data_IF_558240418944
#
_entry.id   IF_558240418944
#
_cell.length_a   1.000
_cell.length_b   1.000
_cell.length_c   1.000
_cell.angle_alpha   90.00
_cell.angle_beta   90.00
_cell.angle_gamma   90.00
#
_symmetry.space_group_name_H-M   'P 1'
#
loop_
_entity.id
_entity.type
_entity.pdbx_description
1 polymer ?
#
# COMPACT_ATOMS: atom_id res chain seq x y z
N UNK A 1 21.41 13.08 -9.73
CA UNK A 1 19.83 13.93 -9.39
C UNK A 1 19.51 12.27 -8.80
N UNK A 2 19.37 12.70 -7.39
CA UNK A 2 18.21 11.54 -6.56
C UNK A 2 16.98 12.05 -7.04
N UNK A 3 16.60 11.09 -7.42
CA UNK A 3 14.50 11.07 -7.35
C UNK A 3 14.17 11.33 -5.97
N UNK A 4 13.42 12.42 -5.48
CA UNK A 4 12.90 12.38 -4.67
C UNK A 4 11.84 11.72 -4.45
N UNK A 5 12.22 10.65 -3.42
CA UNK A 5 11.02 9.55 -2.72
C UNK A 5 9.93 10.77 -2.69
N UNK A 6 8.71 10.57 -3.35
CA UNK A 6 7.25 10.77 -3.07
C UNK A 6 6.66 10.10 -1.93
N UNK A 7 7.06 10.72 -0.86
CA UNK A 7 6.35 10.40 0.38
C UNK A 7 4.57 11.22 0.23
N UNK A 8 3.94 10.26 -0.60
CA UNK A 8 2.53 9.88 -0.33
C UNK A 8 2.46 10.27 1.12
N UNK A 9 1.65 11.66 1.31
CA UNK A 9 1.28 11.28 2.82
C UNK A 9 0.69 10.02 3.31
N UNK A 10 1.56 9.57 4.29
CA UNK A 10 0.37 8.20 4.49
C UNK A 10 -0.51 8.42 5.33
N UNK A 11 -1.74 7.71 4.88
CA UNK A 11 -3.17 7.93 4.95
C UNK A 11 -3.07 6.99 6.81
N UNK A 12 -3.95 7.32 7.55
CA UNK A 12 -3.79 7.08 8.85
C UNK A 12 -2.89 7.58 9.86
N UNK A 13 -2.03 9.01 9.95
CA UNK A 13 -1.72 9.62 11.09
C UNK A 13 -0.72 8.71 11.90
N UNK A 14 -0.26 9.85 12.81
CA UNK A 14 1.13 9.26 13.87
C UNK A 14 0.93 7.80 14.61
N UNK A 15 -0.06 7.47 13.95
CA UNK A 15 -0.24 6.17 14.85
C UNK A 15 0.45 4.59 15.66
N UNK A 16 0.34 3.66 16.11
CA UNK A 16 0.91 2.35 16.11
C UNK A 16 0.48 1.51 14.83
N UNK A 17 1.11 1.10 14.20
CA UNK A 17 0.61 0.22 12.93
C UNK A 17 1.63 -1.26 12.60
N UNK A 18 1.43 -1.18 11.10
CA UNK A 18 1.98 -2.94 10.70
C UNK A 18 3.12 -3.30 11.52
N UNK A 19 3.94 -2.65 11.29
CA UNK A 19 5.29 -2.82 12.18
C UNK A 19 5.36 -2.74 13.32
N UNK A 20 4.77 -1.71 14.18
CA UNK A 20 4.83 -2.10 15.65
C UNK A 20 3.92 -3.07 15.93
N UNK A 21 3.09 -3.52 15.46
CA UNK A 21 1.72 -4.70 15.46
C UNK A 21 2.98 -6.21 14.92
N UNK A 22 3.77 -6.24 14.98
CA UNK A 22 4.86 -7.13 14.08
C UNK A 22 5.51 -7.17 15.22
N UNK A 23 6.16 -6.39 15.92
CA UNK A 23 7.13 -6.21 16.44
C UNK A 23 6.58 -6.87 18.39
N UNK A 24 5.09 -6.95 18.00
CA UNK A 24 3.83 -7.10 19.80
C UNK A 24 4.05 -5.77 20.34
N UNK A 25 4.65 -4.85 19.87
CA UNK A 25 4.30 -3.39 20.71
C UNK A 25 2.57 -2.93 20.35
N UNK A 26 1.75 -3.39 19.42
CA UNK A 26 0.45 -3.38 19.16
C UNK A 26 -0.58 -4.25 18.93
N UNK A 27 -1.36 -4.24 19.02
CA UNK A 27 -2.55 -4.97 18.93
C UNK A 27 -3.47 -5.24 17.38
N UNK A 28 -3.56 -6.21 17.04
CA UNK A 28 -4.51 -5.92 16.10
C UNK A 28 -5.94 -4.72 15.52
N UNK A 29 -6.20 -4.85 16.88
CA UNK A 29 -7.33 -3.76 16.86
C UNK A 29 -6.80 -2.60 17.10
N UNK A 30 -5.52 -1.78 18.20
CA UNK A 30 -5.00 -0.46 18.04
C UNK A 30 -4.41 0.04 16.92
N UNK A 31 -4.39 -0.75 15.85
CA UNK A 31 -3.70 -0.58 14.22
C UNK A 31 -4.55 -0.20 13.15
N UNK A 32 -5.91 -0.42 13.37
CA UNK A 32 -6.92 -0.10 12.59
C UNK A 32 -7.80 1.27 13.20
N UNK A 33 -7.24 2.27 12.66
CA UNK A 33 -7.58 3.54 12.48
C UNK A 33 -8.97 4.10 11.68
N UNK A 34 -10.20 4.16 12.03
CA UNK A 34 -11.09 4.94 11.07
C UNK A 34 -10.41 6.56 10.64
N UNK A 35 -10.75 6.40 9.48
CA UNK A 35 -10.36 7.54 8.56
C UNK A 35 -11.38 8.43 9.06
N UNK A 36 -10.67 10.15 8.81
CA UNK A 36 -11.63 11.79 9.78
C UNK A 36 -12.59 11.53 7.92
N UNK A 37 -12.13 11.36 7.33
CA UNK A 37 -13.37 11.84 6.39
C UNK A 37 -14.22 10.94 5.33
N UNK A 38 -13.53 9.80 5.64
CA UNK A 38 -15.04 8.76 4.88
C UNK A 38 -14.99 7.77 6.45
N UNK A 39 -15.85 6.57 5.95
CA UNK A 39 -16.22 5.61 6.39
C UNK A 39 -14.84 4.34 6.61
N UNK A 40 -13.90 4.63 6.11
CA UNK A 40 -12.92 3.52 5.32
C UNK A 40 -12.09 3.18 7.14
N UNK A 41 -11.40 1.74 6.77
CA UNK A 41 -11.06 2.10 7.84
C UNK A 41 -9.62 1.59 7.81
N UNK A 42 -8.66 2.26 7.95
CA UNK A 42 -6.79 2.58 7.64
C UNK A 42 -6.39 1.49 8.91
N UNK A 43 -5.01 0.97 7.70
CA UNK A 43 -3.94 0.36 8.79
C UNK A 43 -2.80 0.41 8.15
N UNK A 44 -2.36 1.94 9.48
CA UNK A 44 -0.88 2.81 8.99
C UNK A 44 0.20 2.03 8.86
N UNK A 45 1.41 2.26 8.24
CA UNK A 45 2.59 1.25 8.49
C UNK A 45 3.40 1.84 9.45
N UNK A 46 2.75 2.30 11.00
CA UNK A 46 3.80 2.73 11.50
C UNK A 46 4.84 3.48 11.75
N UNK A 47 5.15 3.33 12.88
CA UNK A 47 6.80 4.12 13.46
C UNK A 47 8.03 2.95 13.46
N UNK A 48 7.25 2.42 12.86
CA UNK A 48 8.72 1.01 12.50
C UNK A 48 9.27 0.84 11.48
N UNK A 49 10.68 1.10 11.14
CA UNK A 49 11.06 0.79 10.11
C UNK A 49 11.17 -0.47 9.91
N UNK A 50 10.68 -1.14 8.71
CA UNK A 50 10.55 -2.84 8.74
C UNK A 50 10.85 -2.80 7.17
N UNK A 51 11.94 -3.74 6.61
CA UNK A 51 11.85 -4.34 4.98
C UNK A 51 10.53 -4.67 4.56
N UNK A 52 10.22 -4.47 3.76
CA UNK A 52 8.63 -5.21 3.07
C UNK A 52 9.34 -6.45 2.74
N UNK A 53 10.08 -7.36 2.54
CA UNK A 53 9.87 -8.25 2.09
C UNK A 53 9.97 -9.39 3.73
N UNK A 54 10.51 -8.58 4.90
CA UNK A 54 10.33 -9.02 6.58
C UNK A 54 8.58 -9.11 6.66
N UNK A 55 8.40 -7.78 6.36
CA UNK A 55 6.92 -8.25 6.89
C UNK A 55 6.08 -8.82 6.24
N UNK A 56 6.09 -9.53 5.08
CA UNK A 56 5.65 -10.22 4.13
C UNK A 56 5.90 -11.87 4.69
N UNK A 57 7.03 -11.93 4.77
CA UNK A 57 7.65 -13.22 5.12
C UNK A 57 6.92 -13.57 6.76
N UNK A 58 6.05 -12.47 7.51
CA UNK A 58 5.79 -12.28 9.05
C UNK A 58 4.00 -13.41 8.74
N UNK A 59 4.39 -14.24 9.45
CA UNK A 59 2.96 -15.10 9.91
C UNK A 59 2.05 -13.87 10.69
N UNK A 60 2.38 -13.62 11.26
CA UNK A 60 1.58 -11.90 12.03
C UNK A 60 0.98 -11.19 10.80
N UNK A 61 1.53 -11.10 10.05
CA UNK A 61 1.35 -10.00 8.73
C UNK A 61 0.13 -10.55 7.91
N UNK A 62 0.30 -12.15 7.53
CA UNK A 62 -0.17 -12.77 6.67
C UNK A 62 -1.20 -13.06 7.29
N UNK A 63 -1.67 -13.73 8.86
CA UNK A 63 -2.57 -13.81 9.43
C UNK A 63 -3.58 -12.52 9.37
N UNK A 64 -3.24 -11.20 9.71
CA UNK A 64 -3.68 -10.06 9.83
C UNK A 64 -4.50 -9.65 8.52
N UNK A 65 -3.48 -9.88 7.23
CA UNK A 65 -4.29 -9.71 5.81
C UNK A 65 -5.42 -10.76 5.81
N UNK A 66 -5.75 -12.15 6.02
CA UNK A 66 -6.36 -13.30 5.83
C UNK A 66 -7.72 -12.73 7.44
N UNK A 67 -7.24 -12.02 7.90
CA UNK A 67 -8.56 -11.63 8.72
C UNK A 67 -9.23 -10.29 8.23
N UNK A 68 -8.65 -9.73 7.78
CA UNK A 68 -9.03 -8.69 7.09
C UNK A 68 -9.67 -9.16 5.96
N UNK A 69 -9.28 -9.53 5.45
CA UNK A 69 -10.30 -10.24 4.12
C UNK A 69 -11.35 -11.02 4.47
N UNK A 70 -11.87 -11.58 5.82
CA UNK A 70 -12.77 -12.06 6.30
C UNK A 70 -13.92 -11.02 6.78
N UNK A 71 -13.54 -10.21 7.08
CA UNK A 71 -13.91 -8.87 7.72
C UNK A 71 -14.70 -7.83 7.17
N UNK A 72 -13.91 -7.40 5.96
CA UNK A 72 -13.95 -6.78 5.33
C UNK A 72 -14.51 -6.88 3.20
N UNK A 73 -15.57 -6.03 2.89
CA UNK A 73 -15.44 -6.23 1.95
C UNK A 73 -14.34 -6.35 0.86
N UNK A 74 -13.50 -5.28 1.05
CA UNK A 74 -12.50 -4.95 0.26
C UNK A 74 -11.14 -4.52 0.95
N UNK A 75 -10.14 -4.78 0.44
CA UNK A 75 -9.02 -4.70 1.13
C UNK A 75 -7.89 -4.23 0.21
N UNK A 76 -7.25 -2.81 0.33
CA UNK A 76 -6.49 -2.55 -0.63
C UNK A 76 -5.30 -2.32 0.45
N UNK A 77 -4.48 -2.58 -0.20
CA UNK A 77 -2.47 -2.61 0.16
C UNK A 77 -1.92 -1.46 -0.57
N UNK A 78 -1.82 -0.89 -0.14
CA UNK A 78 -0.25 0.36 -0.48
C UNK A 78 0.88 -0.25 -0.58
N UNK A 79 1.54 -0.76 -1.40
CA UNK A 79 2.54 -1.11 -1.47
C UNK A 79 3.67 -0.60 -2.23
N UNK A 80 3.55 0.95 -2.37
CA UNK A 80 4.04 1.72 -2.89
C UNK A 80 4.89 1.94 -4.05
N UNK A 81 6.26 2.31 -3.97
CA UNK A 81 7.15 1.68 -5.09
C UNK A 81 7.47 0.42 -5.41
N UNK A 82 6.92 -0.04 -6.26
CA UNK A 82 7.20 -1.56 -6.14
C UNK A 82 8.45 -2.21 -6.37
N UNK A 83 8.94 -2.20 -5.65
CA UNK A 83 9.96 -3.35 -6.01
C UNK A 83 10.21 -5.28 -5.88
N UNK A 84 10.68 -5.31 -7.12
CA UNK A 84 11.24 -6.78 -7.51
C UNK A 84 10.70 -7.99 -6.71
N UNK A 85 11.62 -7.80 -5.13
CA UNK A 85 11.49 -8.51 -4.44
C UNK A 85 10.40 -9.10 -3.90
N UNK A 86 9.04 -8.29 -3.76
CA UNK A 86 8.22 -8.43 -2.68
C UNK A 86 6.95 -8.68 -3.81
N UNK A 87 7.00 -9.10 -4.97
CA UNK A 87 5.83 -8.82 -5.87
C UNK A 87 5.45 -10.41 -6.10
N UNK A 88 5.82 -11.58 -5.89
CA UNK A 88 5.04 -12.66 -5.51
C UNK A 88 4.48 -12.85 -4.81
N UNK A 89 5.24 -12.84 -3.58
CA UNK A 89 4.98 -13.00 -1.94
C UNK A 89 3.46 -11.83 -1.83
N UNK A 90 3.50 -11.03 -2.45
CA UNK A 90 2.08 -10.12 -2.52
C UNK A 90 1.01 -11.02 -3.40
N UNK A 91 1.10 -11.56 -4.64
CA UNK A 91 0.68 -12.08 -5.19
C UNK A 91 -0.24 -13.03 -4.56
N UNK A 92 0.30 -14.20 -4.00
CA UNK A 92 -0.38 -14.86 -2.99
C UNK A 92 -1.40 -14.31 -1.89
N UNK A 93 -1.00 -13.20 -1.70
CA UNK A 93 -1.87 -12.52 -0.72
C UNK A 93 -2.92 -11.64 -1.26
N UNK A 94 -2.68 -11.05 -2.07
CA UNK A 94 -3.52 -10.17 -3.31
C UNK A 94 -4.26 -10.70 -4.43
N UNK A 95 -5.33 -10.97 -5.22
CA UNK A 95 -5.29 -12.06 -6.43
C UNK A 95 -5.66 -11.03 -7.27
N UNK A 96 -5.45 -9.50 -7.05
CA UNK A 96 -5.40 -8.49 -8.32
C UNK A 96 -4.59 -7.31 -8.02
N UNK A 97 -4.22 -6.50 -8.87
CA UNK A 97 -3.03 -5.44 -8.46
C UNK A 97 -3.06 -4.20 -9.40
N UNK A 98 -3.38 -2.98 -8.61
CA UNK A 98 -3.55 -2.21 -9.91
C UNK A 98 -1.81 -1.30 -9.80
N UNK A 99 -1.96 -0.92 -11.00
CA UNK A 99 -0.38 -0.37 -11.51
C UNK A 99 -0.90 1.09 -11.33
N UNK A 100 -0.16 2.03 -10.51
CA UNK A 100 -0.69 3.68 -11.16
C UNK A 100 0.74 4.33 -11.51
N UNK A 101 0.34 4.26 -12.88
CA UNK A 101 1.52 5.01 -13.74
C UNK A 101 1.30 6.66 -14.06
N UNK A 102 2.31 7.97 -14.61
CA UNK A 102 1.91 8.78 -15.06
C UNK A 102 1.69 8.79 -16.49
N UNK A 103 2.54 7.84 -16.86
CA UNK A 103 1.54 7.55 -18.22
C UNK A 103 1.81 6.47 -18.92
N UNK A 104 1.21 5.37 -19.34
CA UNK A 104 0.97 4.05 -19.77
C UNK A 104 1.27 3.91 -21.18
N UNK A 105 2.10 4.52 -21.79
CA UNK A 105 3.00 4.94 -22.85
C UNK A 105 3.88 4.61 -22.60
N UNK A 106 4.62 5.29 -21.44
CA UNK A 106 6.29 4.95 -21.16
C UNK A 106 6.65 3.42 -20.89
N UNK A 107 7.62 3.67 -21.52
CA UNK A 107 8.48 1.61 -21.72
C UNK A 107 8.53 1.60 -20.44
N UNK A 108 8.49 2.32 -19.38
CA UNK A 108 8.99 1.91 -18.00
C UNK A 108 8.19 1.21 -16.97
N UNK A 109 6.49 1.46 -18.12
CA UNK A 109 4.99 1.09 -17.70
C UNK A 109 4.87 -0.26 -18.06
N UNK A 110 5.31 -0.85 -19.14
CA UNK A 110 5.69 -1.33 -19.87
C UNK A 110 6.28 -2.94 -19.48
N UNK A 111 7.57 -2.24 -19.25
CA UNK A 111 8.51 -2.95 -18.40
C UNK A 111 7.58 -3.73 -17.05
N UNK A 112 7.31 -2.41 -15.89
CA UNK A 112 6.84 -2.69 -14.63
C UNK A 112 5.09 -3.78 -14.26
N UNK A 113 4.62 -3.26 -16.00
CA UNK A 113 3.74 -4.36 -16.02
C UNK A 113 4.02 -5.75 -16.56
N UNK A 114 5.09 -5.96 -17.40
CA UNK A 114 5.30 -7.21 -17.61
C UNK A 114 5.77 -8.11 -16.47
N UNK A 115 6.52 -7.19 -15.37
CA UNK A 115 6.93 -8.09 -14.06
C UNK A 115 6.08 -8.43 -12.97
N UNK A 116 5.33 -7.69 -13.04
CA UNK A 116 3.55 -8.31 -12.33
C UNK A 116 3.12 -9.00 -13.22
N UNK A 117 3.22 -9.29 -14.26
CA UNK A 117 2.47 -10.19 -15.12
C UNK A 117 2.97 -11.79 -14.74
N UNK A 118 4.36 -11.49 -14.71
CA UNK A 118 5.40 -12.86 -14.44
C UNK A 118 5.43 -12.67 -12.91
N UNK A 119 5.05 -12.20 -12.10
CA UNK A 119 4.59 -12.02 -10.61
C UNK A 119 3.32 -13.19 -10.33
N UNK A 120 1.98 -13.07 -11.26
CA UNK A 120 1.09 -13.51 -10.80
C UNK A 120 -0.10 -12.92 -11.28
N UNK A 121 0.13 -11.49 -11.49
CA UNK A 121 -1.02 -10.71 -11.81
C UNK A 121 -1.66 -10.24 -12.96
N UNK A 122 -1.12 -11.56 -13.77
CA UNK A 122 -1.69 -11.23 -15.08
C UNK A 122 -3.16 -11.03 -16.24
N UNK A 123 -3.71 -11.69 -15.01
CA UNK A 123 -5.83 -11.31 -15.55
C UNK A 123 -6.26 -10.39 -14.67
N UNK A 124 -5.26 -9.92 -12.94
CA UNK A 124 -6.32 -9.51 -12.28
C UNK A 124 -5.18 -8.16 -12.27
N UNK A 125 -4.63 -7.37 -13.14
CA UNK A 125 -4.00 -6.10 -13.12
C UNK A 125 -4.58 -5.30 -13.92
N UNK A 126 -4.68 -3.91 -12.92
CA UNK A 126 -5.41 -2.86 -13.76
C UNK A 126 -4.57 -1.64 -13.96
N UNK A 127 -3.94 -1.15 -14.98
CA UNK A 127 -3.39 0.21 -15.43
C UNK A 127 -4.32 0.94 -15.03
N UNK A 128 -3.98 2.11 -14.12
CA UNK A 128 -4.05 3.57 -14.01
C UNK A 128 -3.59 4.31 -14.74
N UNK A 129 -3.54 5.52 -15.60
CA UNK A 129 -3.00 6.25 -15.51
C UNK A 129 -3.32 7.73 -14.89
N UNK A 130 -2.66 7.84 -13.88
CA UNK A 130 -2.66 8.73 -13.15
C UNK A 130 -2.40 10.20 -13.86
N UNK A 131 -3.32 10.93 -13.79
CA UNK A 131 -3.05 12.66 -13.66
C UNK A 131 -2.51 12.39 -12.38
N UNK A 132 -1.43 13.73 -12.53
CA UNK A 132 -0.57 14.02 -11.56
C UNK A 132 -1.77 14.35 -10.64
N UNK A 133 -1.68 14.03 -8.88
CA UNK A 133 -2.42 14.33 -8.02
C UNK A 133 -1.52 15.54 -7.61
N UNK A 134 -2.86 16.78 -8.28
CA UNK A 134 -2.76 17.60 -8.11
C UNK A 134 -3.25 18.16 -6.01
N UNK A 135 -2.03 18.33 -5.37
CA UNK A 135 -2.51 18.55 -3.89
C UNK A 135 -3.39 19.35 -3.94
N UNK A 136 -4.33 19.19 -3.06
CA UNK A 136 -5.41 20.22 -2.94
C UNK A 136 -4.91 21.10 -2.03
N UNK A 137 -4.66 22.29 -3.21
CA UNK A 137 -4.40 24.06 -2.62
C UNK A 137 -5.08 23.70 -1.25
N UNK A 138 -3.98 24.12 -0.24
CA UNK A 138 -4.28 24.62 0.87
C UNK A 138 -5.52 25.92 0.47
N UNK A 139 -6.35 25.37 1.51
CA UNK A 139 -7.68 26.83 1.78
C UNK A 139 -6.90 27.77 2.44
N UNK A 140 -6.58 28.99 2.20
CA UNK A 140 -5.99 29.89 3.30
C UNK A 140 -6.92 29.96 4.03
N UNK A 141 -6.95 29.78 5.34
CA UNK A 141 -7.57 29.68 6.24
C UNK A 141 -8.00 31.44 6.67
N UNK A 142 -9.12 32.09 6.71
CA UNK A 142 -9.64 33.75 6.79
C UNK A 142 -9.02 33.88 8.06
N UNK A 143 -8.32 35.40 7.85
CA UNK A 143 -7.79 35.95 9.08
C UNK A 143 -9.21 36.54 9.91
#
# INVERSE_FOLDING_TARGET
AEPAGSAAAAIGGDGPGVTDMIRGEATFGEIIARDKVSRAHIVPRGRGEAETAALLASLRFVTMIDALARTYDHVIIDAGAFDVIAADQMAELAPGGVLVVPDPTDPIAGVARARLAEAGYGDGLIVLAGAPLVAPTPHPEAA
#
